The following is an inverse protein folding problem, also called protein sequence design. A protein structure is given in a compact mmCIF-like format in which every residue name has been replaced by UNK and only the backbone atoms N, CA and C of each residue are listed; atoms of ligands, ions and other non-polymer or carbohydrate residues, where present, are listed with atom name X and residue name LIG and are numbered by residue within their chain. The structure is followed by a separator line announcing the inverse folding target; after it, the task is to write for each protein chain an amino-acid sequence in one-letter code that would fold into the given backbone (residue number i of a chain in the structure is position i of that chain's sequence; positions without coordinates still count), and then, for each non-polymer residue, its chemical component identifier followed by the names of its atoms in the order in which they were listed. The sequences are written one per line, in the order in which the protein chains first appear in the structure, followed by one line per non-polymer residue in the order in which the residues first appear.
data_IF_817210357632
#
_entry.id   IF_817210357632
#
_cell.length_a   1.000
_cell.length_b   1.000
_cell.length_c   1.000
_cell.angle_alpha   90.00
_cell.angle_beta   90.00
_cell.angle_gamma   90.00
#
_symmetry.space_group_name_H-M   'P 1'
#
loop_
_entity.id
_entity.type
_entity.pdbx_description
1 polymer ?
#
# COMPACT_ATOMS: atom_id res chain seq x y z
N UNK A 1 11.77 -10.68 2.42
CA UNK A 1 10.14 -10.53 1.67
C UNK A 1 10.19 -9.76 0.79
N UNK A 2 10.81 -8.24 0.66
CA UNK A 2 11.20 -7.65 -0.22
C UNK A 2 12.62 -7.11 -0.96
N UNK A 3 12.91 -7.37 -2.01
CA UNK A 3 14.56 -7.08 -2.39
C UNK A 3 14.36 -6.69 -3.96
N UNK A 4 14.80 -5.20 -3.93
CA UNK A 4 15.37 -4.42 -5.11
C UNK A 4 16.47 -4.21 -5.48
N UNK A 5 16.26 -4.54 -6.62
CA UNK A 5 18.23 -4.47 -7.25
C UNK A 5 18.25 -3.77 -8.45
N UNK A 6 18.86 -2.90 -8.54
CA UNK A 6 19.58 -1.37 -9.91
C UNK A 6 18.41 -0.88 -10.60
N UNK A 7 16.78 -1.23 -10.06
CA UNK A 7 15.84 -0.71 -10.18
C UNK A 7 15.82 0.89 -11.18
N UNK A 8 15.45 1.10 -12.19
CA UNK A 8 15.16 1.97 -13.00
C UNK A 8 13.78 2.38 -12.77
N UNK A 9 13.48 4.15 -13.34
CA UNK A 9 12.41 4.42 -14.27
C UNK A 9 12.51 5.75 -14.27
N UNK A 10 12.31 5.57 -15.80
CA UNK A 10 12.15 6.71 -16.17
C UNK A 10 10.68 6.68 -17.59
N UNK A 11 9.79 7.92 -17.29
CA UNK A 11 8.51 8.12 -18.12
C UNK A 11 8.65 8.70 -19.40
N UNK A 12 7.93 8.36 -20.33
CA UNK A 12 8.43 9.09 -21.57
C UNK A 12 6.64 9.43 -21.99
N UNK A 13 6.34 10.54 -22.33
CA UNK A 13 5.67 11.87 -22.55
C UNK A 13 5.47 11.47 -24.21
N UNK A 14 4.69 10.66 -24.85
CA UNK A 14 4.46 10.39 -26.28
C UNK A 14 3.99 11.97 -26.90
N UNK A 15 3.12 12.41 -25.62
CA UNK A 15 2.25 14.07 -26.22
C UNK A 15 3.24 15.46 -26.02
N UNK A 16 4.05 15.21 -25.41
CA UNK A 16 4.83 16.15 -25.26
C UNK A 16 6.73 16.28 -25.91
N UNK A 17 6.35 15.92 -26.95
CA UNK A 17 7.82 15.73 -27.75
C UNK A 17 8.72 14.63 -27.39
N UNK A 18 8.06 13.62 -27.09
CA UNK A 18 8.98 12.32 -26.59
C UNK A 18 9.51 12.73 -24.94
N UNK A 19 9.28 13.53 -23.99
CA UNK A 19 10.11 14.08 -23.29
C UNK A 19 10.27 13.08 -21.98
N UNK A 20 11.76 12.80 -21.92
CA UNK A 20 11.65 11.81 -20.99
C UNK A 20 11.40 12.39 -19.50
N UNK A 21 11.13 11.82 -18.79
CA UNK A 21 11.32 12.07 -17.43
C UNK A 21 11.94 11.08 -16.08
N UNK A 22 13.31 11.03 -15.88
CA UNK A 22 13.70 9.95 -14.97
C UNK A 22 13.35 10.53 -13.26
N UNK A 23 12.88 9.74 -12.93
CA UNK A 23 12.38 9.41 -11.58
C UNK A 23 12.90 8.68 -10.54
N UNK A 24 13.38 7.51 -10.99
CA UNK A 24 14.46 6.71 -10.10
C UNK A 24 15.78 5.85 -10.36
N UNK A 25 16.82 6.22 -10.53
CA UNK A 25 18.01 5.01 -10.75
C UNK A 25 18.58 4.67 -9.72
N UNK A 26 19.19 3.58 -9.95
CA UNK A 26 20.07 1.98 -9.24
C UNK A 26 19.21 2.31 -7.85
N UNK A 27 18.59 2.10 -7.70
CA UNK A 27 17.55 1.93 -6.59
C UNK A 27 17.29 0.30 -6.07
N UNK A 28 18.33 0.21 -4.79
CA UNK A 28 19.17 -0.89 -3.80
C UNK A 28 18.86 -0.92 -2.67
N UNK A 29 17.51 -1.83 -2.11
CA UNK A 29 17.28 -2.35 -0.45
C UNK A 29 16.75 -3.45 -0.80
N UNK A 30 16.66 -3.82 0.44
CA UNK A 30 16.07 -5.35 0.82
C UNK A 30 14.80 -5.02 2.26
N UNK A 31 13.68 -5.20 2.15
CA UNK A 31 13.29 -5.41 4.10
C UNK A 31 12.65 -6.91 4.19
N UNK A 32 12.79 -7.03 5.28
CA UNK A 32 12.72 -8.60 5.68
C UNK A 32 11.27 -8.78 6.49
N UNK A 33 10.66 -9.93 6.71
CA UNK A 33 9.89 -10.16 7.49
C UNK A 33 9.50 -10.14 8.46
N UNK A 34 8.41 -9.01 9.21
CA UNK A 34 8.66 -8.07 10.13
C UNK A 34 8.98 -6.96 10.57
N UNK A 35 9.97 -6.15 9.39
CA UNK A 35 10.31 -5.11 9.22
C UNK A 35 9.22 -3.95 8.53
N UNK A 36 9.24 -2.76 9.01
CA UNK A 36 8.58 -1.43 8.42
C UNK A 36 9.83 -0.81 8.86
N UNK A 37 9.59 -0.30 7.04
CA UNK A 37 10.42 0.70 6.28
C UNK A 37 9.91 2.02 5.72
N UNK A 38 10.33 3.47 6.15
CA UNK A 38 9.75 4.71 5.94
C UNK A 38 10.15 5.00 4.56
N UNK A 39 9.88 5.25 3.52
CA UNK A 39 10.76 5.95 2.28
C UNK A 39 9.99 7.27 2.86
N UNK A 40 11.43 8.01 2.67
CA UNK A 40 11.28 9.50 2.85
C UNK A 40 11.53 10.25 1.52
N UNK A 41 11.77 11.46 1.92
CA UNK A 41 12.30 12.37 0.78
C UNK A 41 11.11 13.78 0.53
N UNK A 42 11.96 14.26 -0.41
CA UNK A 42 10.82 15.95 -0.82
C UNK A 42 9.65 15.30 -1.47
N UNK A 43 8.93 16.21 -1.59
CA UNK A 43 7.51 16.14 -2.72
C UNK A 43 7.82 15.85 -4.47
N UNK A 44 7.59 14.94 -4.45
CA UNK A 44 7.83 14.26 -5.63
C UNK A 44 9.63 13.41 -6.13
N UNK A 45 9.90 13.32 -4.53
CA UNK A 45 11.27 12.46 -5.13
C UNK A 45 10.98 11.20 -5.23
N UNK A 46 9.70 10.30 -5.93
CA UNK A 46 9.12 9.42 -6.25
C UNK A 46 9.16 8.55 -5.81
N UNK A 47 8.52 8.50 -4.09
CA UNK A 47 8.13 7.60 -3.10
C UNK A 47 7.12 6.84 -3.39
N UNK A 48 6.09 7.59 -4.08
CA UNK A 48 4.25 6.65 -4.60
C UNK A 48 4.86 6.36 -6.16
N UNK A 49 5.63 6.55 -6.61
CA UNK A 49 6.22 5.23 -8.00
C UNK A 49 6.51 4.23 -7.68
N UNK A 50 7.64 4.61 -6.77
CA UNK A 50 8.19 3.27 -6.31
C UNK A 50 7.46 2.34 -5.34
N UNK A 51 6.54 2.54 -4.78
CA UNK A 51 5.32 1.91 -4.57
C UNK A 51 4.54 1.25 -5.48
N UNK A 52 4.24 2.14 -6.86
CA UNK A 52 3.45 1.33 -7.83
C UNK A 52 4.48 1.11 -8.44
N UNK A 53 5.80 1.06 -8.37
CA UNK A 53 6.23 -0.06 -9.07
C UNK A 53 6.66 -1.47 -8.44
N UNK A 54 6.53 -1.40 -7.03
CA UNK A 54 6.53 -2.45 -6.24
C UNK A 54 5.52 -3.65 -6.62
N UNK A 55 4.16 -2.50 -6.61
CA UNK A 55 2.44 -2.92 -6.65
C UNK A 55 2.68 -3.54 -8.29
N UNK A 56 3.88 -3.45 -9.18
CA UNK A 56 3.62 -4.23 -10.35
C UNK A 56 1.98 -3.15 -11.18
N UNK A 57 1.95 -1.85 -10.73
CA UNK A 57 0.79 -0.83 -11.23
C UNK A 57 1.79 -0.06 -12.63
N UNK A 58 3.10 0.38 -12.43
CA UNK A 58 4.26 0.65 -13.29
C UNK A 58 4.76 -0.58 -14.10
N UNK A 59 5.43 -0.12 -14.99
CA UNK A 59 6.49 -1.33 -15.32
C UNK A 59 7.74 -0.59 -15.67
N UNK A 60 8.82 -1.44 -14.95
CA UNK A 60 10.24 -0.89 -14.43
C UNK A 60 10.76 -0.60 -15.65
N UNK A 61 12.14 0.37 -15.73
CA UNK A 61 12.87 0.57 -17.19
C UNK A 61 13.77 -0.89 -17.10
N UNK A 62 14.78 -0.95 -15.65
CA UNK A 62 15.52 -1.83 -15.52
C UNK A 62 15.67 -2.48 -14.46
N UNK A 63 16.41 -3.10 -14.11
CA UNK A 63 16.32 -3.65 -12.55
C UNK A 63 15.51 -5.16 -12.09
N UNK A 64 15.43 -5.40 -10.80
CA UNK A 64 14.75 -6.45 -10.71
C UNK A 64 13.98 -6.07 -9.25
N UNK A 65 12.66 -6.72 -8.94
CA UNK A 65 11.75 -6.10 -7.90
C UNK A 65 11.35 -7.45 -7.48
N UNK A 66 11.55 -8.26 -6.18
CA UNK A 66 11.32 -9.31 -5.87
C UNK A 66 10.60 -9.34 -4.54
N UNK A 67 9.20 -9.94 -4.72
CA UNK A 67 8.34 -10.36 -3.42
C UNK A 67 8.27 -11.27 -2.93
N UNK A 68 8.70 -12.00 -1.73
CA UNK A 68 8.20 -13.45 -1.52
C UNK A 68 8.81 -14.30 -2.68
N UNK A 69 9.86 -14.15 -3.22
CA UNK A 69 10.46 -14.67 -4.03
C UNK A 69 9.82 -14.60 -5.54
N UNK A 70 8.63 -14.04 -5.87
CA UNK A 70 8.08 -13.39 -7.13
C UNK A 70 8.62 -12.25 -7.66
N UNK A 71 9.42 -12.58 -9.15
CA UNK A 71 10.00 -11.12 -9.68
C UNK A 71 8.99 -10.33 -10.45
N UNK A 72 8.63 -9.42 -9.66
CA UNK A 72 7.32 -8.27 -10.19
C UNK A 72 7.72 -7.54 -12.22
N UNK A 73 8.70 -7.41 -11.77
CA UNK A 73 9.84 -6.85 -13.42
C UNK A 73 9.81 -7.88 -14.27
N UNK A 74 8.64 -7.89 -15.66
CA UNK A 74 8.57 -8.53 -16.80
C UNK A 74 7.93 -9.52 -16.15
N UNK A 75 7.04 -9.88 -15.16
CA UNK A 75 6.14 -10.97 -14.67
C UNK A 75 4.82 -10.83 -15.45
N UNK A 76 3.81 -11.69 -16.23
CA UNK A 76 2.67 -11.85 -16.51
C UNK A 76 1.44 -11.34 -15.86
N UNK A 77 0.39 -10.78 -16.51
CA UNK A 77 -0.40 -9.84 -15.44
C UNK A 77 -1.09 -11.44 -14.63
N UNK A 78 -1.16 -12.87 -14.89
CA UNK A 78 -1.31 -13.17 -14.20
C UNK A 78 -0.86 -14.06 -12.64
N UNK A 79 0.53 -13.94 -12.77
CA UNK A 79 1.31 -14.12 -11.70
C UNK A 79 1.32 -12.58 -10.80
N UNK A 80 1.05 -11.51 -11.31
CA UNK A 80 0.81 -10.03 -10.51
C UNK A 80 -0.42 -10.42 -9.64
N UNK A 81 -1.68 -10.67 -10.71
CA UNK A 81 -2.78 -10.86 -9.65
C UNK A 81 -3.14 -11.45 -8.85
N UNK A 82 -2.15 -13.16 -8.94
CA UNK A 82 -2.17 -13.41 -8.05
C UNK A 82 -1.32 -13.11 -6.66
N UNK A 83 0.09 -12.49 -6.73
CA UNK A 83 0.60 -11.85 -5.77
C UNK A 83 0.06 -11.01 -4.91
N UNK A 84 -1.15 -10.15 -5.94
CA UNK A 84 -1.69 -9.16 -5.05
C UNK A 84 -2.53 -9.94 -4.38
N UNK A 85 -3.13 -10.79 -4.64
CA UNK A 85 -4.70 -11.50 -3.99
C UNK A 85 -4.15 -12.42 -2.60
N UNK A 86 -2.71 -13.07 -2.51
CA UNK A 86 -2.82 -13.60 -1.24
C UNK A 86 -1.21 -13.00 -0.47
N UNK A 87 -0.26 -12.24 -1.64
CA UNK A 87 1.17 -11.87 -0.47
C UNK A 87 1.15 -10.26 -0.72
N UNK A 88 0.78 -9.53 -1.59
CA UNK A 88 1.31 -8.26 -1.52
C UNK A 88 0.16 -7.35 -1.12
N UNK A 89 0.02 -6.89 -0.28
CA UNK A 89 -1.32 -5.82 0.07
C UNK A 89 -1.03 -4.52 -0.37
N UNK A 90 -1.98 -3.19 -0.57
CA UNK A 90 -1.76 -2.36 -0.70
C UNK A 90 -3.04 -0.96 -0.06
N UNK A 91 -2.26 -0.29 0.68
CA UNK A 91 -3.21 0.74 1.10
C UNK A 91 -2.46 2.07 0.65
N UNK A 92 -3.75 2.66 -0.53
CA UNK A 92 -3.13 3.56 -1.39
C UNK A 92 -3.50 4.72 -1.05
N UNK A 93 -3.20 5.81 -1.08
CA UNK A 93 -3.54 7.15 -0.78
C UNK A 93 -5.11 7.88 -0.65
N UNK A 94 -5.59 6.96 -1.84
CA UNK A 94 -7.11 7.31 -1.79
C UNK A 94 -7.75 6.49 -2.12
N UNK A 95 -8.90 5.96 -1.40
CA UNK A 95 -9.74 4.72 -1.81
C UNK A 95 -10.51 4.95 -3.40
N UNK A 96 -10.12 3.78 -3.80
CA UNK A 96 -10.98 3.46 -4.96
C UNK A 96 -11.88 2.50 -5.11
N UNK A 97 -12.60 2.21 -5.44
CA UNK A 97 -13.73 1.13 -5.45
C UNK A 97 -15.13 1.32 -6.66
N UNK A 98 -15.58 0.59 -7.14
CA UNK A 98 -16.81 0.81 -7.63
C UNK A 98 -17.70 1.65 -7.40
N UNK A 99 -18.82 2.33 -7.62
CA UNK A 99 -19.91 3.11 -7.39
C UNK A 99 -20.80 2.24 -7.24
N UNK A 100 -21.73 2.43 -6.21
CA UNK A 100 -22.98 1.42 -5.40
C UNK A 100 -22.68 0.21 -4.11
N UNK A 101 -21.16 -0.39 -4.41
CA UNK A 101 -20.95 -1.38 -3.94
C UNK A 101 -20.97 -0.86 -2.36
N UNK A 102 -21.57 -1.62 -1.17
CA UNK A 102 -21.62 -1.45 0.05
C UNK A 102 -20.24 -1.29 0.96
N UNK A 103 -19.92 -0.72 1.58
CA UNK A 103 -18.37 -0.45 2.49
C UNK A 103 -18.31 -1.66 2.74
N UNK A 104 -19.40 -2.75 3.52
CA UNK A 104 -18.93 -3.70 4.24
C UNK A 104 -18.13 -4.90 3.12
N UNK A 105 -19.39 -4.98 1.43
CA UNK A 105 -18.42 -5.99 0.79
C UNK A 105 -16.73 -5.31 0.12
N UNK A 106 -16.70 -3.81 0.10
CA UNK A 106 -15.59 -3.26 0.08
C UNK A 106 -14.46 -3.44 0.92
N UNK A 107 -14.87 -3.85 2.09
CA UNK A 107 -13.69 -4.11 3.10
C UNK A 107 -13.60 -5.99 2.71
N UNK A 108 -14.68 -6.93 2.83
CA UNK A 108 -14.27 -8.03 2.87
C UNK A 108 -13.67 -8.37 1.30
N UNK A 109 -13.31 -7.58 0.38
CA UNK A 109 -13.19 -8.22 -1.03
C UNK A 109 -12.16 -8.66 -1.51
N UNK A 110 -10.99 -8.17 -0.88
CA UNK A 110 -9.83 -8.97 -0.52
C UNK A 110 -9.69 -10.33 0.09
N UNK A 111 -10.55 -10.98 1.16
CA UNK A 111 -10.81 -11.99 1.39
C UNK A 111 -11.58 -13.24 0.80
N UNK A 112 -12.33 -12.25 -0.15
CA UNK A 112 -13.23 -13.26 -1.22
C UNK A 112 -12.60 -13.58 -2.60
N UNK A 113 -11.69 -12.46 -2.89
CA UNK A 113 -10.56 -12.71 -3.45
C UNK A 113 -9.08 -13.94 -3.65
N UNK A 114 -9.37 -13.73 -1.85
CA UNK A 114 -8.48 -15.06 -1.39
C UNK A 114 -8.92 -16.36 -1.42
N UNK A 115 -10.52 -16.44 -1.33
CA UNK A 115 -11.09 -17.46 -1.23
C UNK A 115 -11.52 -17.95 0.22
N UNK A 116 -11.87 -16.80 1.16
CA UNK A 116 -12.65 -17.15 2.00
C UNK A 116 -14.05 -17.19 2.08
N UNK A 117 -14.84 -18.06 2.71
CA UNK A 117 -16.23 -17.86 2.59
C UNK A 117 -16.82 -16.28 3.33
N UNK A 118 -17.86 -16.43 2.64
CA UNK A 118 -18.79 -15.31 2.52
C UNK A 118 -19.00 -14.59 3.89
N UNK A 119 -19.29 -15.27 4.75
CA UNK A 119 -19.79 -15.03 6.08
C UNK A 119 -18.37 -14.76 6.98
N UNK A 120 -17.66 -15.25 7.05
CA UNK A 120 -16.12 -15.27 7.51
C UNK A 120 -15.43 -13.84 7.19
N UNK A 121 -15.66 -13.47 5.67
CA UNK A 121 -14.80 -12.32 5.56
C UNK A 121 -15.96 -10.88 5.73
N UNK A 122 -17.28 -11.14 5.61
CA UNK A 122 -17.69 -10.11 6.21
C UNK A 122 -17.76 -10.07 7.99
N UNK A 123 -17.64 -10.73 8.30
CA UNK A 123 -17.73 -11.11 10.00
C UNK A 123 -15.94 -9.77 10.31
N UNK A 124 -15.04 -10.13 9.73
CA UNK A 124 -13.89 -9.81 9.62
C UNK A 124 -14.19 -8.40 9.11
N UNK A 125 -14.74 -7.75 8.01
CA UNK A 125 -14.95 -6.57 7.37
C UNK A 125 -15.78 -5.70 8.87
N UNK A 126 -16.98 -6.35 9.22
CA UNK A 126 -17.74 -5.82 10.66
C UNK A 126 -16.80 -5.35 11.63
N UNK A 127 -15.65 -6.17 12.14
CA UNK A 127 -14.74 -6.21 12.95
C UNK A 127 -13.47 -4.89 12.75
N UNK A 128 -13.52 -4.86 11.45
CA UNK A 128 -12.54 -3.66 10.90
C UNK A 128 -13.22 -2.49 10.75
N UNK A 129 -14.40 -2.53 10.64
CA UNK A 129 -15.34 -1.31 10.70
C UNK A 129 -15.86 -0.54 11.54
N UNK A 130 -15.64 -1.62 12.91
CA UNK A 130 -15.86 -1.27 13.90
C UNK A 130 -14.86 -0.78 14.51
N UNK A 131 -13.49 -1.26 14.46
CA UNK A 131 -11.73 -1.13 15.46
C UNK A 131 -11.82 0.53 14.62
N UNK A 132 -12.29 0.59 13.63
CA UNK A 132 -11.84 1.99 12.70
C UNK A 132 -12.85 3.03 13.01
N UNK A 133 -13.75 3.11 13.55
CA UNK A 133 -15.47 3.89 14.29
C UNK A 133 -15.84 4.14 13.00
N UNK A 134 -16.43 3.41 11.82
CA UNK A 134 -17.00 3.63 10.92
C UNK A 134 -18.83 2.92 11.26
N UNK A 135 -19.29 4.39 11.68
CA UNK A 135 -20.83 3.79 11.92
C UNK A 135 -21.55 2.74 10.79
N UNK A 136 -22.42 2.04 11.92
CA UNK A 136 -23.07 0.94 11.54
C UNK A 136 -23.89 1.28 10.42
N UNK A 137 -24.69 2.09 10.57
CA UNK A 137 -25.05 2.37 9.43
C UNK A 137 -24.88 3.34 8.33
N UNK A 138 -23.46 3.21 7.80
CA UNK A 138 -22.60 3.53 6.82
C UNK A 138 -22.12 1.97 6.35
N UNK A 139 -22.30 1.44 6.86
CA UNK A 139 -21.98 -0.29 6.32
C UNK A 139 -22.46 -1.06 4.91
N UNK A 140 -24.18 -0.24 4.87
CA UNK A 140 -24.36 -0.56 3.32
C UNK A 140 -24.09 0.34 2.26
N UNK A 141 -23.85 1.17 2.55
CA UNK A 141 -23.94 2.68 1.73
C UNK A 141 -22.42 2.19 0.98
N UNK A 142 -22.57 3.09 0.08
CA UNK A 142 -21.32 3.38 -1.22
C UNK A 142 -19.97 4.07 -0.17
N UNK A 143 -19.05 3.52 0.06
CA UNK A 143 -18.20 4.66 0.43
C UNK A 143 -17.53 6.05 -0.50
N UNK A 144 -18.01 6.02 -1.09
CA UNK A 144 -17.59 7.69 -1.89
C UNK A 144 -18.55 8.30 -1.97
N UNK A 145 -19.80 8.48 -1.12
CA UNK A 145 -20.54 9.23 -0.53
C UNK A 145 -20.02 10.12 0.75
N UNK A 146 -19.03 9.43 1.39
CA UNK A 146 -18.52 9.42 2.51
C UNK A 146 -17.63 10.53 2.46
N UNK A 147 -17.10 11.14 4.30
CA UNK A 147 -15.86 11.94 4.14
C UNK A 147 -14.58 11.76 3.61
N UNK A 148 -13.84 12.65 3.61
CA UNK A 148 -12.51 12.32 2.99
C UNK A 148 -11.66 11.10 4.29
N UNK A 149 -12.20 11.34 5.46
CA UNK A 149 -11.58 11.05 6.47
C UNK A 149 -12.04 9.59 7.35
N UNK A 150 -13.81 9.16 6.45
CA UNK A 150 -14.37 7.61 6.66
C UNK A 150 -13.68 7.15 5.27
N UNK A 151 -13.48 7.61 4.25
CA UNK A 151 -13.27 7.20 2.82
C UNK A 151 -11.87 6.61 3.84
N UNK A 152 -10.71 7.36 4.19
CA UNK A 152 -9.31 6.96 4.18
C UNK A 152 -9.52 5.63 5.37
N UNK A 153 -10.28 5.59 6.32
CA UNK A 153 -10.38 4.26 7.19
C UNK A 153 -11.11 3.36 6.50
N UNK A 154 -12.16 2.97 5.61
CA UNK A 154 -12.59 2.23 4.92
C UNK A 154 -11.18 1.64 4.09
N UNK A 155 -10.64 2.44 3.21
CA UNK A 155 -9.00 2.02 2.62
C UNK A 155 -8.43 1.21 3.38
N UNK A 156 -7.83 1.77 4.81
CA UNK A 156 -7.29 1.09 5.80
C UNK A 156 -7.72 0.05 6.08
N UNK A 157 -9.20 -0.78 6.64
CA UNK A 157 -10.04 -1.56 6.41
C UNK A 157 -9.72 -2.60 5.43
N UNK A 158 -10.25 -2.12 4.30
CA UNK A 158 -9.70 -3.08 3.17
C UNK A 158 -8.17 -3.22 3.06
N UNK A 159 -7.23 -2.69 3.10
CA UNK A 159 -5.92 -3.08 3.21
C UNK A 159 -5.53 -4.07 4.19
N UNK A 160 -6.09 -3.91 5.53
CA UNK A 160 -6.06 -5.29 6.74
C UNK A 160 -6.70 -6.00 7.29
N UNK A 161 -7.92 -6.20 5.62
CA UNK A 161 -9.03 -7.15 5.96
C UNK A 161 -8.37 -8.67 5.42
N UNK A 162 -7.41 -9.12 4.77
CA UNK A 162 -6.35 -10.12 4.69
C UNK A 162 -5.10 -9.62 5.53
N UNK A 163 -4.85 -11.32 5.82
CA UNK A 163 -3.20 -10.70 6.61
C UNK A 163 -1.99 -11.11 5.60
N UNK A 164 -1.79 -9.97 4.94
CA UNK A 164 -0.45 -9.97 3.78
C UNK A 164 0.59 -10.33 4.40
N UNK A 165 1.48 -11.32 3.55
CA UNK A 165 3.07 -11.05 3.92
C UNK A 165 3.88 -9.87 3.87
N UNK A 166 2.95 -9.42 3.07
CA UNK A 166 4.04 -8.34 2.20
C UNK A 166 2.86 -6.88 2.12
N UNK A 167 2.87 -5.56 2.85
CA UNK A 167 1.97 -4.64 2.71
C UNK A 167 2.67 -2.80 2.39
N UNK A 168 2.08 -2.41 1.18
CA UNK A 168 2.53 -1.19 0.75
C UNK A 168 1.40 -0.13 1.64
N UNK A 169 1.80 0.99 2.19
CA UNK A 169 1.44 2.06 2.90
C UNK A 169 1.58 3.34 2.49
N UNK A 170 0.62 3.63 1.45
CA UNK A 170 1.00 5.51 0.90
C UNK A 170 -0.22 6.45 1.43
N UNK A 171 0.98 6.86 2.76
CA UNK A 171 0.32 7.88 3.44
C UNK A 171 -1.03 7.49 4.78
N UNK A 172 -1.01 6.25 5.36
CA UNK A 172 -1.85 5.35 5.94
C UNK A 172 -2.66 6.55 7.21
N UNK A 173 -2.15 7.03 7.50
CA UNK A 173 -2.20 8.44 8.74
C UNK A 173 -2.92 9.82 8.44
N UNK A 174 -3.19 10.11 7.06
CA UNK A 174 -3.31 11.07 6.78
C UNK A 174 -4.85 11.28 6.66
N UNK A 175 -4.83 12.80 7.25
CA UNK A 175 -6.13 13.62 6.96
C UNK A 175 -7.19 12.26 8.44
N UNK A 176 -6.65 11.73 9.44
CA UNK A 176 -6.99 11.14 10.96
C UNK A 176 -6.79 11.64 11.84
N UNK A 177 -7.64 12.15 12.80
CA UNK A 177 -8.02 12.59 13.95
C UNK A 177 -7.10 11.46 15.22
N UNK A 178 -6.36 11.69 16.43
CA UNK A 178 -5.18 11.08 16.80
C UNK A 178 -5.83 10.12 17.38
N UNK A 179 -6.99 9.81 17.59
CA UNK A 179 -7.96 8.37 17.91
C UNK A 179 -7.69 6.95 16.90
N UNK A 180 -8.21 7.98 15.81
CA UNK A 180 -8.20 7.07 14.53
C UNK A 180 -6.67 6.84 14.19
N UNK A 181 -5.59 7.82 14.04
CA UNK A 181 -4.23 7.70 14.17
C UNK A 181 -3.80 6.78 14.27
N UNK A 182 -4.01 6.47 16.33
CA UNK A 182 -3.38 5.17 16.91
C UNK A 182 -3.75 3.95 16.75
N UNK A 183 -5.14 3.99 16.57
CA UNK A 183 -5.69 2.80 16.00
C UNK A 183 -5.04 2.18 14.86
N UNK A 184 -4.54 2.71 13.71
CA UNK A 184 -4.08 2.50 12.13
C UNK A 184 -2.54 2.05 12.79
N UNK A 185 -2.02 3.00 13.86
CA UNK A 185 -0.38 2.90 14.11
C UNK A 185 -0.27 1.36 14.86
N UNK A 186 -1.21 1.23 15.80
CA UNK A 186 -1.19 -0.44 16.69
C UNK A 186 -1.98 -1.44 15.56
N UNK A 187 -2.82 -1.38 14.17
CA UNK A 187 -2.66 -2.33 13.25
C UNK A 187 -1.09 -2.69 12.57
N UNK A 188 -0.75 -1.45 12.46
CA UNK A 188 0.44 -1.65 11.63
C UNK A 188 1.76 -3.07 12.38
N UNK A 189 1.54 -2.65 13.95
CA UNK A 189 2.55 -3.23 14.81
C UNK A 189 1.90 -4.53 14.41
N UNK A 190 0.69 -4.65 14.74
CA UNK A 190 0.30 -5.73 14.91
C UNK A 190 0.88 -6.67 13.29
N UNK A 191 0.71 -6.05 12.56
CA UNK A 191 0.72 -6.69 11.35
C UNK A 191 2.19 -7.20 11.31
N UNK A 192 3.47 -6.40 11.48
CA UNK A 192 4.49 -6.29 11.90
C UNK A 192 5.24 -7.98 13.34
N UNK A 193 4.53 -7.54 13.93
CA UNK A 193 4.69 -8.87 14.91
C UNK A 193 4.00 -10.52 14.46
N UNK A 194 2.96 -10.31 13.39
CA UNK A 194 2.87 -11.45 12.74
C UNK A 194 3.13 -11.62 11.52
N UNK A 195 4.74 -10.98 11.54
CA UNK A 195 5.94 -11.51 10.12
C UNK A 195 5.53 -10.45 9.02
N UNK A 196 4.92 -9.24 9.27
CA UNK A 196 4.30 -8.73 7.68
C UNK A 196 5.48 -7.81 7.58
N UNK A 197 6.14 -8.24 5.89
CA UNK A 197 7.00 -7.14 5.80
C UNK A 197 6.14 -5.59 4.83
N UNK A 198 6.47 -4.64 5.89
CA UNK A 198 6.16 -3.35 5.24
C UNK A 198 7.04 -2.53 4.50
N UNK A 199 6.77 -1.52 3.79
CA UNK A 199 6.94 -0.45 3.06
C UNK A 199 6.06 0.67 3.15
N UNK A 200 6.48 2.08 3.94
CA UNK A 200 5.60 3.01 3.77
C UNK A 200 5.81 4.44 3.50
N UNK A 201 5.05 5.13 2.88
CA UNK A 201 5.31 6.45 3.25
C UNK A 201 4.70 7.25 4.12
N UNK A 202 5.29 7.73 5.52
CA UNK A 202 4.43 8.62 6.37
C UNK A 202 4.88 10.05 5.91
N UNK A 203 3.62 10.99 6.33
CA UNK A 203 4.11 12.46 6.84
C UNK A 203 4.51 12.55 7.79
N UNK A 204 4.14 12.04 8.85
CA UNK A 204 3.96 12.52 9.95
C UNK A 204 5.65 11.50 10.84
N UNK A 205 6.47 12.61 10.90
CA UNK A 205 7.62 11.74 12.14
C UNK A 205 7.37 11.22 13.31
N UNK A 206 6.32 11.29 13.71
CA UNK A 206 6.08 10.57 15.23
C UNK A 206 5.48 8.95 14.82
N UNK A 207 4.53 9.19 13.79
CA UNK A 207 3.88 8.13 13.35
C UNK A 207 5.37 7.26 13.07
N UNK A 208 5.88 7.55 12.07
CA UNK A 208 7.46 6.64 11.28
C UNK A 208 8.20 6.43 12.59
N UNK A 209 8.26 7.20 13.64
CA UNK A 209 9.23 6.68 14.69
C UNK A 209 8.56 5.15 15.79
N UNK A 210 7.00 5.52 16.08
CA UNK A 210 6.19 4.53 16.40
C UNK A 210 6.85 3.18 15.99
N UNK A 211 6.45 3.07 14.01
CA UNK A 211 5.79 1.92 13.80
C UNK A 211 7.45 1.28 12.58
N UNK A 212 8.21 2.12 12.12
CA UNK A 212 9.33 1.82 11.53
C UNK A 212 10.66 2.02 12.01
N UNK A 213 11.36 0.83 11.58
CA UNK A 213 12.62 0.20 12.04
C UNK A 213 13.76 1.10 11.55
N UNK A 214 13.49 1.50 10.23
CA UNK A 214 14.56 2.04 9.67
C UNK A 214 13.95 3.46 8.42
N UNK A 215 14.44 4.19 7.87
CA UNK A 215 14.11 5.33 6.94
C UNK A 215 15.12 5.24 5.72
N UNK A 216 14.33 4.95 3.89
CA UNK A 216 15.29 5.29 2.94
C UNK A 216 15.14 6.25 2.65
N UNK A 217 16.12 7.14 2.15
CA UNK A 217 15.89 8.45 1.59
C UNK A 217 16.11 8.14 0.04
N UNK A 218 14.85 8.11 -0.69
CA UNK A 218 14.85 8.30 -2.26
C UNK A 218 15.34 9.28 -2.79
N UNK A 219 16.07 10.46 -2.35
CA UNK A 219 16.44 11.45 -2.93
C UNK A 219 18.09 10.73 -3.31
N UNK A 220 18.52 10.02 -2.99
CA UNK A 220 19.47 9.14 -2.88
C UNK A 220 19.51 8.61 -4.16
N UNK A 221 18.95 8.04 -4.50
CA UNK A 221 18.12 7.57 -6.02
C UNK A 221 17.26 8.18 -7.17
N UNK A 222 17.27 9.48 -6.96
CA UNK A 222 17.18 10.31 -8.00
C UNK A 222 17.90 10.28 -9.04
N UNK A 223 17.01 10.28 -10.32
CA UNK A 223 17.87 10.13 -11.54
C UNK A 223 18.36 11.65 -11.71
N UNK A 224 19.66 11.57 -12.45
CA UNK A 224 20.12 12.87 -12.34
C UNK A 224 19.24 13.27 -13.90
N UNK A 225 19.34 14.90 -13.58
CA UNK A 225 18.35 15.76 -14.88
C UNK A 225 19.10 15.70 -15.94
#
# INVERSE_FOLDING_TARGET
MFEIRNLEKTFRLHNQNQAEIPVVSNVNFNVQAGECVALTGASGSGKSTLLRLIYGNYLAGDGTILVDGTNVVGADPRTILELRRTTLGYVTQFLRVLPRVPTIRVVAEPLLQAGCEVDAAEERARYLLEKLRIPENLWELSPLTFSGGEQQRVNIARGFAYDYPALLLDEPTASLDPANRQTVLDMIIDAKDRGCAIIGIFHDEAARRTVCDREIDVTHFAAAA
#
